data_IF_083476906011
#
_entry.id   IF_083476906011
#
_cell.length_a   1.000
_cell.length_b   1.000
_cell.length_c   1.000
_cell.angle_alpha   90.00
_cell.angle_beta   90.00
_cell.angle_gamma   90.00
#
_symmetry.space_group_name_H-M   'P 1'
#
loop_
_entity.id
_entity.type
_entity.pdbx_description
1 polymer ?
#
# COMPACT_ATOMS: atom_id res chain seq x y z
N UNK A 1 18.52 21.64 2.32
CA UNK A 1 18.23 20.06 2.46
C UNK A 1 16.75 19.68 2.33
N UNK A 2 16.02 19.88 1.31
CA UNK A 2 14.77 19.65 1.33
C UNK A 2 14.23 17.93 1.99
N UNK A 3 13.16 18.20 2.76
CA UNK A 3 13.09 16.78 3.68
C UNK A 3 12.51 15.98 2.86
N UNK A 4 12.25 14.69 2.71
CA UNK A 4 12.60 13.85 1.91
C UNK A 4 10.69 13.65 1.41
N UNK A 5 10.31 13.41 0.70
CA UNK A 5 9.01 13.86 0.28
C UNK A 5 8.46 11.81 0.63
N UNK A 6 7.53 11.76 1.34
CA UNK A 6 6.68 10.28 1.24
C UNK A 6 6.03 10.67 0.69
N UNK A 7 5.58 9.45 -0.40
CA UNK A 7 4.30 9.33 -0.92
C UNK A 7 3.14 8.19 -0.14
N UNK A 8 2.25 8.56 1.01
CA UNK A 8 1.19 7.85 1.28
C UNK A 8 0.41 7.61 0.11
N UNK A 9 0.09 6.27 0.47
CA UNK A 9 -1.60 6.22 -0.72
C UNK A 9 -2.92 6.02 0.30
N UNK A 10 -3.68 6.65 -0.13
CA UNK A 10 -5.18 6.76 0.87
C UNK A 10 -5.52 5.22 1.74
N UNK A 11 -5.22 4.15 0.33
CA UNK A 11 -5.71 2.61 0.81
C UNK A 11 -4.41 1.89 1.90
N UNK A 12 -3.49 1.61 1.47
CA UNK A 12 -2.22 1.65 2.07
C UNK A 12 -2.23 2.35 3.59
N UNK A 13 -2.71 3.28 3.74
CA UNK A 13 -2.80 4.08 5.07
C UNK A 13 -4.12 2.95 5.72
N UNK A 14 -5.53 2.59 4.88
CA UNK A 14 -6.35 2.20 5.95
C UNK A 14 -6.12 0.83 6.67
N UNK A 15 -5.16 0.04 4.92
CA UNK A 15 -5.12 -1.08 5.52
C UNK A 15 -4.01 -1.16 6.89
N UNK A 16 -3.44 -0.47 6.94
CA UNK A 16 -2.08 0.27 8.29
C UNK A 16 -2.71 0.17 9.47
N UNK A 17 -3.56 1.17 9.74
CA UNK A 17 -4.99 1.63 10.38
C UNK A 17 -5.38 0.45 11.19
N UNK A 18 -6.29 0.02 10.09
CA UNK A 18 -6.80 -1.30 9.99
C UNK A 18 -6.23 -2.97 11.13
N UNK A 19 -5.16 -3.23 10.47
CA UNK A 19 -4.21 -3.99 10.92
C UNK A 19 -3.77 -4.00 12.67
N UNK A 20 -3.32 -2.56 12.39
CA UNK A 20 -3.24 -2.04 14.07
C UNK A 20 -4.53 -1.97 14.94
N UNK A 21 -5.68 -1.40 14.71
CA UNK A 21 -6.80 -1.77 15.14
C UNK A 21 -7.02 -3.50 15.60
N UNK A 22 -6.73 -4.22 14.57
CA UNK A 22 -7.30 -5.30 14.91
C UNK A 22 -6.01 -6.22 15.71
N UNK A 23 -5.13 -5.61 15.79
CA UNK A 23 -3.84 -6.29 16.48
C UNK A 23 -3.09 -7.66 15.68
N UNK A 24 -3.07 -7.36 14.32
CA UNK A 24 -2.83 -8.12 13.65
C UNK A 24 -1.31 -8.52 13.35
N UNK A 25 -0.90 -8.89 13.27
CA UNK A 25 0.76 -9.82 13.30
C UNK A 25 1.43 -9.08 12.36
N UNK A 26 2.62 -8.47 12.12
CA UNK A 26 3.81 -7.95 11.69
C UNK A 26 3.70 -8.42 10.14
N UNK A 27 3.68 -9.54 10.25
CA UNK A 27 3.91 -10.28 8.71
C UNK A 27 2.37 -10.57 8.36
N UNK A 28 1.28 -10.38 8.34
CA UNK A 28 0.01 -10.26 8.28
C UNK A 28 0.35 -9.75 6.92
N UNK A 29 -0.40 -10.71 5.63
CA UNK A 29 -1.11 -10.25 4.76
C UNK A 29 -1.68 -8.57 4.39
N UNK A 30 -2.15 -8.43 5.16
CA UNK A 30 -2.88 -6.79 4.73
C UNK A 30 -1.48 -5.60 5.22
N UNK A 31 -1.49 -5.91 6.27
CA UNK A 31 0.43 -5.00 6.88
C UNK A 31 1.51 -5.44 6.23
N UNK A 32 1.80 -6.26 4.94
CA UNK A 32 2.77 -6.51 4.03
C UNK A 32 2.53 -5.87 2.56
N UNK A 33 1.21 -5.93 2.10
CA UNK A 33 0.61 -5.76 0.94
C UNK A 33 0.51 -4.14 1.24
N UNK A 34 -0.12 -3.33 2.39
CA UNK A 34 0.18 -2.05 2.47
C UNK A 34 1.29 -1.29 2.22
N UNK A 35 2.88 -2.26 2.93
CA UNK A 35 4.05 -1.36 2.65
C UNK A 35 4.47 -1.30 1.38
N UNK A 36 4.09 -2.79 0.85
CA UNK A 36 4.19 -2.94 -1.04
C UNK A 36 3.85 -1.77 -1.86
N UNK A 37 2.41 -1.77 -1.35
CA UNK A 37 1.65 -0.39 -2.24
C UNK A 37 2.13 0.78 -2.06
N UNK A 38 2.35 1.17 -0.72
CA UNK A 38 3.43 2.56 -0.29
C UNK A 38 4.98 2.74 -0.88
N UNK A 39 5.58 1.53 -0.81
CA UNK A 39 6.88 1.35 -1.40
C UNK A 39 6.83 1.73 -2.63
N UNK A 40 5.62 1.08 -3.64
CA UNK A 40 5.63 1.17 -5.17
C UNK A 40 5.14 2.31 -5.47
N UNK A 41 4.42 3.07 -4.47
CA UNK A 41 4.20 4.86 -4.43
C UNK A 41 5.51 5.69 -4.44
N UNK A 42 6.27 5.56 -3.75
CA UNK A 42 7.48 6.25 -3.55
C UNK A 42 8.68 6.57 -4.68
N UNK A 43 8.39 4.90 -5.32
CA UNK A 43 9.46 4.48 -6.40
C UNK A 43 8.31 4.74 -7.84
N UNK A 44 7.26 5.46 -7.84
CA UNK A 44 6.83 5.76 -8.42
C UNK A 44 6.28 7.02 -9.25
N UNK A 45 6.41 8.06 -7.94
CA UNK A 45 6.44 9.59 -7.78
C UNK A 45 7.89 9.89 -7.36
N UNK A 46 8.72 9.46 -7.16
CA UNK A 46 9.75 9.73 -6.97
C UNK A 46 10.32 10.64 -8.32
N UNK A 47 11.49 11.61 -7.89
CA UNK A 47 11.63 12.39 -9.10
C UNK A 47 12.46 11.47 -10.21
N UNK A 48 13.47 10.55 -9.58
CA UNK A 48 13.69 9.22 -10.52
C UNK A 48 12.69 8.58 -10.32
N UNK A 49 12.41 7.88 -11.22
CA UNK A 49 11.43 7.12 -11.03
C UNK A 49 12.11 5.35 -10.94
N UNK A 50 12.00 4.62 -10.00
CA UNK A 50 12.63 3.47 -9.48
C UNK A 50 11.18 2.31 -9.95
N UNK A 51 10.17 2.73 -10.26
CA UNK A 51 9.28 1.77 -10.33
C UNK A 51 7.98 2.52 -11.50
N UNK A 52 7.84 0.70 -12.26
CA UNK A 52 7.56 1.17 -13.67
C UNK A 52 5.42 1.68 -13.53
N UNK A 53 5.04 1.86 -14.24
CA UNK A 53 3.73 2.17 -14.23
C UNK A 53 2.66 0.92 -13.77
N UNK A 54 3.58 -0.44 -14.39
CA UNK A 54 2.95 -1.83 -14.36
C UNK A 54 3.25 -2.28 -13.47
N UNK A 55 4.15 -1.58 -12.12
CA UNK A 55 4.40 -2.33 -11.43
C UNK A 55 3.91 -1.66 -9.99
N UNK A 56 3.65 -0.14 -10.27
CA UNK A 56 2.52 0.50 -8.84
C UNK A 56 1.18 0.27 -9.08
N UNK A 57 0.47 -0.39 -10.36
CA UNK A 57 -1.00 -0.33 -10.67
C UNK A 57 -0.89 -1.87 -10.00
N UNK A 58 0.25 -2.91 -10.28
CA UNK A 58 0.19 -3.90 -10.19
C UNK A 58 0.08 -4.20 -8.36
N UNK A 59 1.00 -3.39 -7.84
CA UNK A 59 0.55 -3.16 -6.38
C UNK A 59 -0.22 -2.84 -5.92
N UNK A 60 -1.00 -1.84 -6.30
CA UNK A 60 -2.66 -1.48 -6.11
C UNK A 60 -3.29 -2.14 -6.37
N UNK A 61 -3.58 -3.18 -7.57
CA UNK A 61 -4.80 -4.43 -7.54
C UNK A 61 -4.53 -5.63 -6.39
N UNK A 62 -3.13 -5.64 -6.16
CA UNK A 62 -2.98 -6.58 -4.71
C UNK A 62 -3.80 -5.75 -3.22
N UNK A 63 -3.15 -4.83 -3.25
CA UNK A 63 -3.75 -3.74 -2.01
C UNK A 63 -5.21 -4.14 -2.14
N UNK A 64 -5.91 -3.61 -3.14
CA UNK A 64 -7.28 -3.52 -3.29
C UNK A 64 -7.95 -4.86 -2.84
N UNK A 65 -7.33 -5.96 -3.51
CA UNK A 65 -7.91 -7.63 -3.07
C UNK A 65 -8.10 -7.80 -1.99
N UNK A 66 -6.25 -7.78 -1.22
CA UNK A 66 -6.42 -7.82 0.28
C UNK A 66 -7.53 -7.11 1.04
N UNK A 67 -7.66 -6.23 0.87
CA UNK A 67 -8.50 -5.03 1.41
C UNK A 67 -10.10 -6.30 1.23
N UNK A 68 -10.27 -5.88 0.59
CA UNK A 68 -12.00 -6.83 -0.27
C UNK A 68 -12.13 -8.07 0.85
N UNK A 69 -10.74 -8.91 0.28
CA UNK A 69 -11.08 -10.21 1.47
C UNK A 69 -10.70 -10.25 2.56
N UNK A 70 -10.11 -9.34 3.35
CA UNK A 70 -10.51 -8.69 4.58
C UNK A 70 -11.59 -8.48 5.30
N UNK A 71 -12.09 -7.23 4.59
CA UNK A 71 -13.10 -6.31 5.43
C UNK A 71 -14.77 -7.01 4.74
N UNK A 72 -14.55 -7.25 3.36
CA UNK A 72 -16.02 -7.77 2.90
C UNK A 72 -16.39 -6.58 1.89
N UNK A 73 -15.62 -5.95 1.95
CA UNK A 73 -15.88 -4.57 0.65
C UNK A 73 -15.54 -5.07 -0.47
N UNK A 74 -16.72 -4.64 -1.82
CA UNK A 74 -16.78 -5.21 -3.06
C UNK A 74 -14.96 -4.60 -3.32
N UNK A 75 -14.73 -5.76 -4.73
CA UNK A 75 -13.66 -5.51 -5.55
C UNK A 75 -14.10 -4.67 -6.50
N UNK A 76 -14.38 -3.08 -6.34
CA UNK A 76 -14.26 -2.41 -7.48
C UNK A 76 -13.26 -1.95 -8.20
#
# INVERSE_FOLDING_TARGET
>A
MGKPVTYQTTLGSKMAERAEADALAADHELRTLAKEFESAAQGFFADEQTVSAKGFVGACFRARRAWSEYTGEPLI
#
